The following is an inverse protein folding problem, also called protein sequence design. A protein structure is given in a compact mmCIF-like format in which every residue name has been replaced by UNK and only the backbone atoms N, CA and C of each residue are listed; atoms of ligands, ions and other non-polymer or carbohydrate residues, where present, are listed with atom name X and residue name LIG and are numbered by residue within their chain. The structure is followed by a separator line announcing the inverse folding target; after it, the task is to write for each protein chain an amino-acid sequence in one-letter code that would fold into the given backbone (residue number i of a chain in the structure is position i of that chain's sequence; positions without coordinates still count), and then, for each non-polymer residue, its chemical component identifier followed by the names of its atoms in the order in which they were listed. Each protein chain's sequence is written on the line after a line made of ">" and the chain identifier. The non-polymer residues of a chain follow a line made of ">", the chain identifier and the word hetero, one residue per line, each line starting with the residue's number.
data_IF_629949893249
#
_entry.id   IF_629949893249
#
_cell.length_a   1.000
_cell.length_b   1.000
_cell.length_c   1.000
_cell.angle_alpha   90.00
_cell.angle_beta   90.00
_cell.angle_gamma   90.00
#
_symmetry.space_group_name_H-M   'P 1'
#
loop_
_entity.id
_entity.type
_entity.pdbx_description
1 polymer ?
#
# COMPACT_ATOMS: atom_id res chain seq x y z
N UNK A 1 73.11 -11.98 -2.03
CA UNK A 1 72.13 -11.65 -3.46
C UNK A 1 71.12 -12.72 -2.65
N UNK A 2 69.90 -12.48 -2.68
CA UNK A 2 68.54 -13.72 -2.78
C UNK A 2 68.30 -13.46 -1.18
N UNK A 3 67.69 -12.60 -0.68
CA UNK A 3 66.17 -12.24 0.53
C UNK A 3 65.75 -11.22 1.01
N UNK A 4 65.37 -9.97 -0.19
CA UNK A 4 64.54 -9.20 0.27
C UNK A 4 63.25 -8.86 -0.71
N UNK A 5 62.88 -10.06 -1.10
CA UNK A 5 61.80 -10.15 -1.94
C UNK A 5 60.73 -10.70 -1.67
N UNK A 6 60.24 -11.61 -0.55
CA UNK A 6 59.72 -12.29 -0.24
C UNK A 6 58.11 -11.10 0.76
N UNK A 7 58.13 -10.60 1.14
CA UNK A 7 57.60 -9.55 2.49
C UNK A 7 56.38 -8.54 2.44
N UNK A 8 55.92 -8.64 0.76
CA UNK A 8 55.45 -7.36 0.40
C UNK A 8 53.70 -7.82 0.03
N UNK A 9 53.08 -8.96 0.29
CA UNK A 9 52.46 -9.66 -0.04
C UNK A 9 51.03 -9.40 0.27
N UNK A 10 51.51 -9.60 2.08
CA UNK A 10 50.27 -9.95 2.80
C UNK A 10 49.51 -9.04 3.93
N UNK A 11 49.91 -7.90 3.50
CA UNK A 11 49.04 -6.36 4.18
C UNK A 11 47.53 -5.75 3.45
N UNK A 12 47.43 -6.29 2.48
CA UNK A 12 46.38 -5.95 1.56
C UNK A 12 44.75 -6.29 1.62
N UNK A 13 44.37 -7.77 2.74
CA UNK A 13 43.25 -8.27 2.46
C UNK A 13 42.16 -7.77 3.71
N UNK A 14 42.04 -7.50 4.25
CA UNK A 14 41.50 -7.38 5.42
C UNK A 14 40.16 -6.17 5.01
N UNK A 15 40.58 -5.21 4.65
CA UNK A 15 39.44 -4.26 4.41
C UNK A 15 38.22 -4.48 3.86
N UNK A 16 38.24 -5.34 2.78
CA UNK A 16 37.33 -5.95 1.68
C UNK A 16 37.01 -7.45 2.11
N UNK A 17 37.28 -8.25 2.79
CA UNK A 17 36.22 -8.96 3.60
C UNK A 17 35.70 -8.70 4.34
N UNK A 18 34.87 -7.45 5.02
CA UNK A 18 34.59 -7.04 6.35
C UNK A 18 33.52 -5.91 5.67
N UNK A 19 33.56 -5.25 4.33
CA UNK A 19 32.84 -4.71 3.85
C UNK A 19 32.01 -5.36 3.06
N UNK A 20 32.25 -6.43 2.39
CA UNK A 20 31.17 -7.90 1.85
C UNK A 20 30.48 -8.36 3.01
N UNK A 21 30.67 -8.40 4.13
CA UNK A 21 30.22 -8.91 5.15
C UNK A 21 29.04 -8.47 5.82
N UNK A 22 29.20 -6.93 6.03
CA UNK A 22 28.33 -5.83 6.04
C UNK A 22 27.11 -5.45 4.95
N UNK A 23 27.82 -6.27 3.71
CA UNK A 23 26.66 -5.89 2.97
C UNK A 23 26.17 -7.03 2.39
N UNK A 24 26.51 -8.19 2.84
CA UNK A 24 25.74 -9.42 2.55
C UNK A 24 24.72 -9.37 3.55
N UNK A 25 25.02 -8.69 5.22
CA UNK A 25 23.81 -8.33 6.14
C UNK A 25 22.61 -7.82 5.87
N UNK A 26 23.10 -6.83 5.32
CA UNK A 26 21.62 -5.57 4.69
C UNK A 26 21.01 -6.00 3.44
N UNK A 27 21.29 -6.84 2.80
CA UNK A 27 20.68 -7.37 1.79
C UNK A 27 19.60 -8.69 1.83
N UNK A 28 19.65 -8.98 3.50
CA UNK A 28 19.09 -10.44 4.30
C UNK A 28 17.40 -9.84 4.31
N UNK A 29 16.86 -8.50 4.25
CA UNK A 29 15.76 -7.89 4.42
C UNK A 29 14.64 -8.35 3.09
N UNK A 30 14.56 -9.35 2.82
CA UNK A 30 13.22 -9.98 2.72
C UNK A 30 11.86 -9.17 3.29
N UNK A 31 11.41 -8.34 2.06
CA UNK A 31 10.11 -7.65 2.67
C UNK A 31 8.97 -8.62 2.55
N UNK A 32 8.61 -9.09 3.82
CA UNK A 32 7.63 -9.82 3.92
C UNK A 32 6.33 -8.59 3.48
N UNK A 33 5.55 -8.41 3.01
CA UNK A 33 4.17 -7.56 2.60
C UNK A 33 3.41 -8.39 4.04
N UNK A 34 3.66 -8.03 5.04
CA UNK A 34 2.58 -8.10 6.04
C UNK A 34 1.16 -7.40 5.91
N UNK A 35 0.59 -7.89 5.38
CA UNK A 35 -0.59 -7.50 5.71
C UNK A 35 -1.38 -7.50 6.41
N UNK A 36 -1.87 -6.48 7.27
CA UNK A 36 -3.22 -6.85 8.54
C UNK A 36 -3.73 -7.63 7.63
N UNK A 37 -3.93 -8.70 8.70
CA UNK A 37 -4.78 -9.58 8.91
C UNK A 37 -6.13 -9.33 8.73
N UNK A 38 -6.50 -8.28 7.58
CA UNK A 38 -8.23 -7.92 7.73
C UNK A 38 -9.04 -8.90 7.57
N UNK A 39 -10.26 -9.10 7.80
CA UNK A 39 -11.55 -10.07 7.55
C UNK A 39 -11.66 -9.39 6.46
N UNK A 40 -12.01 -10.50 5.55
CA UNK A 40 -12.83 -9.27 4.12
C UNK A 40 -13.87 -9.37 4.19
N UNK A 41 -14.59 -8.52 3.53
CA UNK A 41 -15.85 -7.86 3.45
C UNK A 41 -16.41 -8.10 2.57
N UNK A 42 -17.46 -8.90 2.17
CA UNK A 42 -18.18 -9.16 1.34
C UNK A 42 -18.98 -7.59 1.06
N UNK A 43 -18.39 -6.78 -0.65
CA UNK A 43 -19.44 -5.99 -1.14
C UNK A 43 -20.27 -6.67 -2.11
N UNK A 44 -21.16 -5.75 -2.07
CA UNK A 44 -22.54 -5.98 -2.98
C UNK A 44 -22.43 -4.88 -3.90
N UNK A 45 -22.97 -5.04 -5.55
CA UNK A 45 -23.30 -3.68 -6.40
C UNK A 45 -23.94 -3.20 -6.61
N UNK A 46 -24.61 -2.23 -6.65
CA UNK A 46 -25.60 -1.64 -7.08
C UNK A 46 -25.93 -1.42 -8.82
N UNK A 47 -26.59 -2.26 -9.74
CA UNK A 47 -26.74 -2.23 -11.20
C UNK A 47 -27.61 -1.08 -11.75
N UNK A 48 -27.07 -0.73 -12.92
CA UNK A 48 -28.18 0.45 -13.97
C UNK A 48 -27.18 1.67 -14.15
N UNK A 49 -28.07 3.05 -14.56
CA UNK A 49 -27.26 4.26 -14.08
C UNK A 49 -27.55 4.15 -12.81
N UNK A 50 -26.34 4.72 -12.01
CA UNK A 50 -25.95 5.02 -11.00
C UNK A 50 -25.32 6.01 -10.58
N UNK A 51 -24.98 7.13 -12.15
CA UNK A 51 -23.57 7.89 -11.79
C UNK A 51 -24.33 8.93 -11.00
N UNK A 52 -25.66 9.39 -11.10
CA UNK A 52 -25.83 10.59 -10.85
C UNK A 52 -26.69 11.07 -9.67
N UNK A 53 -26.71 9.22 -9.19
CA UNK A 53 -27.14 9.07 -7.73
C UNK A 53 -27.00 9.88 -6.82
N UNK A 54 -27.30 10.94 -5.70
CA UNK A 54 -27.19 11.14 -4.35
C UNK A 54 -27.06 9.54 -3.11
N UNK A 55 -26.17 9.89 -2.73
CA UNK A 55 -26.02 8.84 -1.53
C UNK A 55 -27.36 8.27 -0.80
N UNK A 56 -28.16 9.27 -0.62
CA UNK A 56 -29.67 8.97 -0.38
C UNK A 56 -29.79 8.29 -1.05
N UNK A 57 -30.48 8.56 -2.48
CA UNK A 57 -31.07 7.70 -3.61
C UNK A 57 -30.42 6.43 -3.40
N UNK A 58 -28.89 6.58 -3.84
CA UNK A 58 -28.65 4.89 -4.20
C UNK A 58 -27.96 3.88 -2.36
N UNK A 59 -28.68 4.56 -1.43
CA UNK A 59 -28.98 3.33 -0.35
C UNK A 59 -30.13 2.73 -0.29
N UNK A 60 -31.62 3.55 -0.57
CA UNK A 60 -32.74 2.98 -1.14
C UNK A 60 -33.04 2.38 -2.30
N UNK A 61 -32.10 2.56 -3.23
CA UNK A 61 -31.92 1.57 -4.22
C UNK A 61 -31.07 0.20 -4.01
N UNK A 62 -30.29 0.33 -2.77
CA UNK A 62 -29.66 -0.73 -2.23
C UNK A 62 -30.30 -1.23 -1.29
N UNK A 63 -31.53 -1.03 -0.85
CA UNK A 63 -32.52 -1.76 -0.09
C UNK A 63 -33.58 -2.62 -0.76
N UNK A 64 -33.70 -1.86 -1.85
CA UNK A 64 -34.75 -2.23 -2.31
C UNK A 64 -34.30 -3.29 -3.96
N UNK A 65 -33.50 -3.32 -4.59
CA UNK A 65 -32.80 -3.77 -5.52
C UNK A 65 -32.08 -5.46 -5.12
N UNK A 66 -32.11 -5.94 -5.62
CA UNK A 66 -31.05 -7.27 -5.27
C UNK A 66 -29.69 -6.83 -5.98
N UNK A 67 -28.85 -7.04 -4.55
CA UNK A 67 -27.39 -6.61 -5.22
C UNK A 67 -26.83 -7.03 -5.66
N UNK A 68 -25.81 -7.93 -6.74
CA UNK A 68 -25.09 -8.43 -7.52
C UNK A 68 -24.07 -8.86 -6.70
N UNK A 69 -23.43 -9.71 -6.53
CA UNK A 69 -21.89 -9.87 -6.14
C UNK A 69 -20.75 -9.38 -6.76
N UNK A 70 -20.00 -8.37 -6.28
CA UNK A 70 -19.51 -7.80 -6.73
C UNK A 70 -18.28 -7.81 -7.48
N UNK A 71 -18.19 -7.54 -9.16
CA UNK A 71 -17.16 -8.12 -9.86
C UNK A 71 -17.00 -6.65 -10.41
N UNK A 72 -15.34 -6.36 -10.14
CA UNK A 72 -14.67 -5.12 -10.44
C UNK A 72 -14.77 -4.80 -12.40
N UNK A 73 -14.68 -5.95 -13.06
CA UNK A 73 -14.65 -5.84 -14.41
C UNK A 73 -15.74 -5.30 -15.04
N UNK A 74 -17.10 -6.01 -14.11
CA UNK A 74 -18.62 -5.80 -14.90
C UNK A 74 -18.95 -4.35 -14.43
N UNK A 75 -18.42 -4.00 -13.00
CA UNK A 75 -18.35 -2.46 -12.59
C UNK A 75 -18.29 -1.42 -13.99
N UNK A 76 -16.95 -1.66 -14.00
CA UNK A 76 -16.30 -0.84 -14.90
C UNK A 76 -17.07 -0.77 -16.74
N UNK A 77 -17.64 -1.95 -16.83
CA UNK A 77 -18.59 -2.08 -17.95
C UNK A 77 -19.98 -1.27 -18.00
N UNK A 78 -20.60 -0.84 -16.78
CA UNK A 78 -21.66 -0.45 -16.86
C UNK A 78 -21.18 1.39 -16.55
N UNK A 79 -20.29 1.79 -16.05
CA UNK A 79 -19.56 3.03 -15.97
C UNK A 79 -18.40 3.36 -15.29
N UNK A 80 -17.94 4.53 -14.86
CA UNK A 80 -17.06 5.15 -14.56
C UNK A 80 -17.60 5.45 -13.14
N UNK A 81 -18.30 5.47 -12.96
CA UNK A 81 -19.18 5.38 -11.31
C UNK A 81 -19.84 4.49 -10.72
N UNK A 82 -19.63 3.80 -9.72
CA UNK A 82 -20.58 2.53 -9.19
C UNK A 82 -20.60 2.51 -8.26
N UNK A 83 -21.93 2.56 -7.09
CA UNK A 83 -21.93 1.92 -5.86
C UNK A 83 -21.99 0.36 -5.18
N UNK A 84 -21.45 0.43 -4.18
CA UNK A 84 -21.20 -0.86 -3.17
C UNK A 84 -21.79 -0.99 -2.01
N UNK A 85 -22.55 -1.75 -1.56
CA UNK A 85 -23.28 -1.64 -0.34
C UNK A 85 -21.92 -2.92 0.41
N UNK A 86 -21.35 -2.48 1.48
CA UNK A 86 -20.31 -3.37 2.41
C UNK A 86 -20.74 -3.19 3.29
N UNK A 87 -20.59 -4.66 4.21
CA UNK A 87 -21.33 -4.83 5.16
C UNK A 87 -20.55 -5.81 5.95
N UNK A 88 -19.79 -5.49 7.17
CA UNK A 88 -19.37 -6.10 8.27
C UNK A 88 -19.46 -7.29 7.70
N UNK A 89 -18.39 -7.89 8.19
CA UNK A 89 -18.29 -9.56 8.09
C UNK A 89 -18.72 -10.04 9.59
N UNK A 90 -18.97 -11.16 9.81
CA UNK A 90 -19.65 -11.29 11.25
C UNK A 90 -18.30 -11.69 12.60
N UNK A 91 -18.62 -11.14 13.34
CA UNK A 91 -17.60 -10.66 14.62
C UNK A 91 -16.33 -9.14 13.92
N UNK A 92 -16.67 -8.52 13.49
CA UNK A 92 -16.13 -7.02 13.00
C UNK A 92 -16.33 -6.10 14.81
N UNK A 93 -17.54 -6.83 15.43
CA UNK A 93 -17.57 -5.99 16.32
C UNK A 93 -16.86 -6.40 17.77
N UNK A 94 -15.91 -7.76 17.34
CA UNK A 94 -15.06 -7.48 18.42
C UNK A 94 -13.84 -6.62 18.39
N UNK A 95 -13.57 -5.73 16.68
CA UNK A 95 -12.53 -5.45 16.12
C UNK A 95 -12.72 -4.06 17.33
N UNK A 96 -11.28 -3.24 18.30
CA UNK A 96 -11.52 -2.32 18.71
C UNK A 96 -10.86 -1.14 17.65
N UNK A 97 -11.12 -0.49 17.77
CA UNK A 97 -11.18 1.25 16.81
C UNK A 97 -11.19 0.69 15.32
N UNK A 98 -12.33 -0.03 14.87
CA UNK A 98 -12.47 -0.17 13.44
C UNK A 98 -12.52 0.43 12.65
N UNK A 99 -11.65 0.39 11.48
CA UNK A 99 -10.97 0.63 10.03
C UNK A 99 -11.61 -0.14 9.06
N UNK A 100 -12.31 0.55 7.82
CA UNK A 100 -12.51 0.04 6.65
C UNK A 100 -11.22 0.25 5.83
N UNK A 101 -10.57 -1.03 5.24
CA UNK A 101 -9.33 -0.90 4.85
C UNK A 101 -10.01 -1.26 3.06
N UNK A 102 -9.31 -0.30 1.75
CA UNK A 102 -9.87 -0.67 0.70
C UNK A 102 -8.93 -0.78 -0.36
N UNK A 103 -7.91 -1.74 -0.29
CA UNK A 103 -7.35 -2.04 -1.42
C UNK A 103 -7.16 -1.49 -2.75
N UNK A 104 -6.99 -0.89 -3.78
CA UNK A 104 -7.58 -0.16 -4.43
C UNK A 104 -6.04 0.04 -5.67
N UNK A 105 -6.33 0.29 -6.58
CA UNK A 105 -5.36 0.44 -7.69
C UNK A 105 -5.95 2.64 -7.95
N UNK A 106 -4.51 3.32 -8.14
CA UNK A 106 -4.10 4.60 -7.99
C UNK A 106 -5.06 5.07 -8.72
N UNK A 107 -6.00 4.10 -9.89
CA UNK A 107 -7.12 5.14 -10.49
C UNK A 107 -8.90 5.02 -9.96
N UNK A 108 -8.49 4.28 -9.14
CA UNK A 108 -10.59 4.06 -8.37
C UNK A 108 -10.11 5.07 -7.43
N UNK A 109 -11.05 6.56 -7.17
CA UNK A 109 -10.94 7.17 -6.14
C UNK A 109 -12.69 6.69 -5.25
N UNK A 110 -12.43 6.38 -4.15
CA UNK A 110 -13.53 5.47 -3.26
C UNK A 110 -13.82 6.75 -2.08
N UNK A 111 -15.23 6.91 -1.96
CA UNK A 111 -16.00 8.13 -1.19
C UNK A 111 -16.82 6.97 -0.14
N UNK A 112 -16.67 7.08 1.39
CA UNK A 112 -17.65 6.09 1.68
C UNK A 112 -18.32 6.56 2.62
N UNK A 113 -19.71 6.60 3.15
CA UNK A 113 -20.80 7.08 3.47
C UNK A 113 -21.41 6.15 4.59
N UNK A 114 -21.22 5.69 5.65
CA UNK A 114 -22.07 5.29 6.64
C UNK A 114 -23.56 5.99 7.05
N UNK A 115 -24.51 4.72 6.67
CA UNK A 115 -25.74 4.71 6.69
C UNK A 115 -26.64 4.49 8.27
N UNK A 116 -26.64 5.91 8.74
CA UNK A 116 -27.08 6.10 10.28
C UNK A 116 -28.64 6.65 10.24
N UNK A 117 -29.87 5.92 10.34
CA UNK A 117 -31.35 5.80 10.70
C UNK A 117 -31.74 6.65 9.29
N UNK A 118 -31.23 5.85 8.36
CA UNK A 118 -31.61 5.87 7.08
C UNK A 118 -30.69 7.42 6.33
N UNK A 119 -30.12 7.98 7.19
CA UNK A 119 -29.73 8.89 6.52
C UNK A 119 -27.74 8.58 6.10
N UNK A 120 -27.51 8.77 5.04
CA UNK A 120 -25.99 8.88 4.91
C UNK A 120 -25.19 9.72 5.24
N UNK A 121 -24.06 9.40 6.03
CA UNK A 121 -22.75 10.12 6.69
C UNK A 121 -21.89 9.96 5.99
N UNK A 122 -20.81 11.40 5.29
CA UNK A 122 -19.88 10.81 5.15
C UNK A 122 -18.53 10.48 5.49
N UNK A 123 -17.84 9.87 5.54
CA UNK A 123 -16.70 9.05 6.56
C UNK A 123 -15.48 9.43 5.79
N UNK A 124 -14.46 10.29 6.58
CA UNK A 124 -13.63 11.03 5.64
C UNK A 124 -12.27 9.80 5.67
N UNK A 125 -11.37 10.07 4.69
CA UNK A 125 -10.69 9.22 4.11
C UNK A 125 -9.07 9.48 5.79
N UNK A 126 -9.35 8.57 6.93
CA UNK A 126 -8.01 9.17 7.52
C UNK A 126 -6.78 8.99 7.26
N UNK A 127 -6.04 7.99 5.97
CA UNK A 127 -4.99 8.18 5.41
C UNK A 127 -5.37 7.14 4.09
N UNK A 128 -4.30 7.41 3.47
CA UNK A 128 -3.62 6.31 2.00
C UNK A 128 -2.09 5.80 2.38
N UNK A 129 -2.31 4.68 2.28
CA UNK A 129 -1.18 3.98 2.28
C UNK A 129 -0.77 2.70 0.63
N UNK A 130 0.23 3.40 0.18
CA UNK A 130 0.98 3.01 -0.90
C UNK A 130 1.38 1.74 -0.45
N UNK A 131 1.48 0.72 -1.93
CA UNK A 131 1.27 -1.04 -1.78
C UNK A 131 2.22 -0.89 -3.32
N UNK A 132 2.47 -1.86 -3.61
CA UNK A 132 3.21 -2.50 -4.73
C UNK A 132 2.41 -2.46 -5.81
N UNK A 133 2.92 -2.05 -7.34
CA UNK A 133 2.35 -1.90 -8.31
C UNK A 133 1.46 -0.79 -9.46
N UNK A 134 1.39 0.37 -7.87
CA UNK A 134 0.33 1.36 -7.80
C UNK A 134 -0.61 1.11 -7.53
N UNK A 135 -0.74 0.10 -6.23
CA UNK A 135 -2.06 -0.14 -5.57
C UNK A 135 -2.07 0.85 -4.16
N UNK A 136 -2.98 1.12 -3.31
CA UNK A 136 -2.91 1.94 -2.60
C UNK A 136 -3.92 0.98 -1.15
N UNK A 137 -3.70 1.40 -0.08
CA UNK A 137 -4.83 0.81 0.53
C UNK A 137 -5.62 2.32 1.35
N UNK A 138 -6.80 2.53 0.52
CA UNK A 138 -7.68 3.55 1.47
C UNK A 138 -7.50 3.54 2.82
N UNK A 139 -7.86 3.49 3.79
CA UNK A 139 -8.10 3.69 5.03
C UNK A 139 -9.30 4.37 5.69
N UNK A 140 -10.02 4.07 6.09
CA UNK A 140 -10.93 5.08 6.59
C UNK A 140 -11.38 4.87 8.20
N UNK A 141 -11.69 5.38 9.01
CA UNK A 141 -11.53 5.38 10.47
C UNK A 141 -13.56 5.43 10.45
N UNK A 142 -13.96 4.52 11.18
CA UNK A 142 -15.11 4.05 11.62
C UNK A 142 -15.31 5.06 12.77
N UNK A 143 -16.35 5.27 13.16
CA UNK A 143 -16.80 6.32 13.98
C UNK A 143 -17.30 5.68 15.67
N UNK A 144 -18.19 4.32 15.34
CA UNK A 144 -19.10 3.75 15.94
C UNK A 144 -18.41 2.04 15.78
N UNK A 145 -18.72 1.07 17.09
CA UNK A 145 -18.31 -0.54 16.70
C UNK A 145 -19.17 -0.78 15.62
N UNK A 146 -18.54 -1.20 15.17
CA UNK A 146 -19.40 -2.52 13.58
C UNK A 146 -20.61 -3.75 14.35
N UNK A 147 -21.71 -2.93 14.14
CA UNK A 147 -22.67 -4.39 14.46
C UNK A 147 -22.98 -4.77 12.79
N UNK A 148 -23.09 -6.03 13.00
CA UNK A 148 -24.11 -6.66 11.22
C UNK A 148 -24.94 -6.13 10.78
N UNK A 149 -25.78 -5.04 11.26
CA UNK A 149 -26.80 -4.14 10.86
C UNK A 149 -26.37 -2.97 10.23
N UNK A 150 -24.76 -2.54 10.24
CA UNK A 150 -24.05 -1.59 9.82
C UNK A 150 -23.83 -1.44 8.46
N UNK A 151 -24.67 -0.55 7.57
CA UNK A 151 -24.29 -0.38 6.11
C UNK A 151 -23.30 0.63 6.02
N UNK A 152 -22.33 0.42 5.29
CA UNK A 152 -21.64 1.17 4.45
C UNK A 152 -21.72 1.24 3.12
N UNK A 153 -22.00 2.56 2.65
CA UNK A 153 -22.01 2.56 1.21
C UNK A 153 -20.62 3.35 0.64
N UNK A 154 -20.16 2.45 -0.38
CA UNK A 154 -18.61 3.11 -1.33
C UNK A 154 -19.84 3.50 -2.57
N UNK A 155 -19.10 5.19 -2.58
CA UNK A 155 -19.10 5.27 -4.01
C UNK A 155 -17.44 4.98 -5.14
N UNK A 156 -17.34 4.48 -5.29
CA UNK A 156 -16.20 4.27 -6.55
C UNK A 156 -16.48 4.73 -7.87
N UNK A 157 -14.92 5.52 -7.67
CA UNK A 157 -15.06 6.76 -9.27
C UNK A 157 -13.71 6.42 -9.73
N UNK A 158 -14.37 5.43 -11.37
CA UNK A 158 -12.87 4.90 -12.12
C UNK A 158 -12.11 5.82 -13.02
N UNK A 159 -11.24 6.77 -12.95
CA UNK A 159 -10.67 7.73 -13.78
C UNK A 159 -9.08 7.18 -14.38
N UNK A 160 -9.65 6.80 -15.52
CA UNK A 160 -8.83 6.12 -16.55
C UNK A 160 -8.36 4.71 -16.10
N UNK A 161 -6.80 4.14 -16.40
CA UNK A 161 -6.31 2.71 -16.26
C UNK A 161 -5.74 2.52 -15.37
N UNK A 162 -5.45 1.01 -14.51
CA UNK A 162 -4.61 0.44 -13.49
C UNK A 162 -4.98 -0.70 -12.93
N UNK A 163 -4.18 -0.80 -11.59
CA UNK A 163 -4.33 -2.24 -11.23
C UNK A 163 -5.98 -2.31 -10.68
N UNK A 164 -6.67 -3.29 -11.85
CA UNK A 164 -8.26 -3.58 -11.25
C UNK A 164 -8.41 -4.53 -9.86
N UNK A 165 -8.16 -4.02 -8.92
CA UNK A 165 -8.48 -4.40 -7.64
C UNK A 165 -9.14 -3.26 -7.09
N UNK A 166 -9.90 -4.14 -6.12
CA UNK A 166 -10.87 -3.52 -5.19
C UNK A 166 -11.69 -4.15 -4.40
N UNK A 167 -10.68 -4.21 -3.08
CA UNK A 167 -11.11 -5.32 -2.30
C UNK A 167 -11.27 -4.80 -0.69
N UNK A 168 -12.29 -4.50 0.05
CA UNK A 168 -12.70 -4.05 1.32
C UNK A 168 -12.54 -5.17 2.24
N UNK A 169 -11.76 -4.95 3.23
CA UNK A 169 -11.03 -5.65 4.48
C UNK A 169 -11.51 -4.46 5.47
N UNK A 170 -11.63 -5.18 6.88
CA UNK A 170 -12.22 -4.41 8.00
C UNK A 170 -10.86 -4.90 9.07
N UNK A 171 -10.31 -3.77 9.73
CA UNK A 171 -9.26 -4.10 10.91
C UNK A 171 -8.78 -2.96 11.95
N UNK A 172 -8.38 -2.94 12.76
CA UNK A 172 -8.28 -1.99 13.84
C UNK A 172 -7.31 -1.11 13.27
N UNK A 173 -7.58 0.34 13.68
CA UNK A 173 -7.25 1.36 12.97
C UNK A 173 -5.55 1.20 13.24
N UNK A 174 -5.32 1.38 14.64
CA UNK A 174 -4.13 1.73 15.30
C UNK A 174 -3.02 0.64 14.78
N UNK A 175 -3.62 -0.60 14.90
CA UNK A 175 -2.93 -1.50 14.34
C UNK A 175 -2.32 -1.35 12.80
N UNK A 176 -3.70 -1.28 11.95
CA UNK A 176 -3.31 -0.83 10.79
C UNK A 176 -2.06 0.38 10.47
N UNK A 177 -2.19 1.65 11.50
CA UNK A 177 -1.55 2.86 11.28
C UNK A 177 0.16 2.51 11.57
N UNK A 178 -0.08 1.65 12.80
CA UNK A 178 1.50 1.35 13.22
C UNK A 178 2.18 0.11 12.35
N UNK A 179 1.64 -0.59 11.47
CA UNK A 179 1.98 -1.47 10.34
C UNK A 179 2.60 -0.84 9.09
N UNK A 180 1.66 0.60 8.82
CA UNK A 180 2.12 1.19 7.68
C UNK A 180 3.32 2.29 7.90
N UNK A 181 3.49 2.59 9.37
CA UNK A 181 4.81 3.46 9.55
C UNK A 181 5.62 2.88 9.82
N UNK A 182 5.77 1.31 10.10
CA UNK A 182 6.77 0.37 10.50
C UNK A 182 7.42 0.45 8.88
N UNK A 183 6.58 0.00 7.71
CA UNK A 183 6.95 -0.31 6.48
C UNK A 183 7.26 0.92 5.73
N UNK A 184 6.60 2.36 5.94
CA UNK A 184 7.36 3.57 5.19
C UNK A 184 8.41 3.49 5.76
N UNK A 185 8.98 3.41 7.20
CA UNK A 185 10.51 3.32 7.84
C UNK A 185 11.25 2.74 7.70
N UNK A 186 10.99 1.75 7.23
CA UNK A 186 11.76 0.24 6.15
C UNK A 186 12.04 0.89 5.11
N UNK A 187 11.20 1.30 4.14
CA UNK A 187 11.38 2.01 2.81
C UNK A 187 12.18 3.33 2.90
N UNK A 188 12.07 4.19 4.10
CA UNK A 188 13.14 5.08 4.17
C UNK A 188 14.31 4.87 4.22
N UNK A 189 14.71 3.81 5.03
CA UNK A 189 16.08 3.31 5.40
C UNK A 189 16.56 2.73 4.14
N UNK A 190 15.51 2.26 3.63
CA UNK A 190 16.39 1.36 2.13
C UNK A 190 16.65 2.62 1.52
N UNK A 191 15.77 3.65 1.04
CA UNK A 191 16.00 4.48 0.38
C UNK A 191 17.43 5.44 0.96
N UNK A 192 17.35 5.33 2.05
CA UNK A 192 18.65 5.97 2.35
C UNK A 192 19.95 5.56 2.35
N UNK A 193 19.84 3.70 2.87
CA UNK A 193 20.80 3.34 2.71
C UNK A 193 21.15 3.24 1.09
N UNK A 194 20.64 3.09 -0.01
CA UNK A 194 20.85 3.29 -1.42
C UNK A 194 21.35 4.71 -1.49
N UNK A 195 21.04 5.39 -1.45
CA UNK A 195 21.35 7.05 -1.61
C UNK A 195 22.60 7.58 -0.86
N UNK A 196 23.31 6.57 0.26
CA UNK A 196 24.32 6.92 0.52
C UNK A 196 25.65 6.03 -0.11
N UNK A 197 25.24 4.31 -0.44
CA UNK A 197 25.53 4.15 -1.62
C UNK A 197 26.37 4.70 -2.68
N UNK A 198 25.09 5.16 -3.11
CA UNK A 198 25.30 6.03 -4.40
C UNK A 198 26.34 7.06 -4.22
N UNK A 199 26.16 8.08 -3.30
CA UNK A 199 27.34 9.05 -2.95
C UNK A 199 28.54 8.53 -2.50
N UNK A 200 28.91 7.33 -1.63
CA UNK A 200 29.92 6.89 -1.71
C UNK A 200 30.87 6.06 -3.17
N UNK A 201 29.82 5.96 -3.74
CA UNK A 201 30.61 5.40 -5.31
C UNK A 201 31.12 6.61 -5.79
N UNK A 202 30.25 7.76 -5.76
CA UNK A 202 30.43 8.81 -6.55
C UNK A 202 31.87 9.57 -5.81
N UNK A 203 32.42 9.89 -4.41
CA UNK A 203 33.35 9.99 -3.72
C UNK A 203 34.75 9.56 -4.14
N UNK A 204 34.58 7.73 -4.02
CA UNK A 204 35.63 6.90 -4.57
C UNK A 204 35.57 7.21 -6.21
N UNK A 205 35.14 7.32 -6.92
CA UNK A 205 34.75 7.94 -8.40
C UNK A 205 36.36 9.25 -8.51
N UNK A 206 35.64 10.39 -7.84
CA UNK A 206 36.24 11.31 -7.76
C UNK A 206 37.75 11.45 -7.19
N UNK A 207 38.31 10.28 -6.27
CA UNK A 207 39.54 10.16 -6.17
C UNK A 207 40.27 9.04 -6.78
N UNK A 208 39.79 7.85 -7.49
CA UNK A 208 40.33 7.21 -8.78
C UNK A 208 40.51 7.61 -10.22
N UNK A 209 39.63 8.58 -10.28
CA UNK A 209 39.13 8.92 -11.54
C UNK A 209 38.57 7.73 -12.33
N UNK A 210 38.34 6.59 -12.23
CA UNK A 210 37.60 5.40 -12.96
C UNK A 210 36.17 5.48 -13.13
N UNK A 211 36.10 5.72 -14.37
CA UNK A 211 34.85 5.43 -14.97
C UNK A 211 33.61 4.16 -14.76
N UNK A 212 34.54 3.46 -14.15
CA UNK A 212 33.09 2.06 -13.56
C UNK A 212 32.33 2.82 -12.51
N UNK A 213 33.04 3.46 -11.41
CA UNK A 213 31.90 4.05 -10.10
C UNK A 213 31.18 5.21 -10.53
N UNK A 214 31.46 5.76 -11.97
CA UNK A 214 29.87 6.75 -12.08
C UNK A 214 28.57 5.83 -12.59
N UNK A 215 28.92 4.91 -13.21
CA UNK A 215 27.81 3.65 -13.49
C UNK A 215 27.44 2.95 -12.19
N UNK A 216 28.21 2.83 -11.55
CA UNK A 216 27.21 2.20 -9.75
C UNK A 216 26.66 3.53 -9.21
N UNK A 217 27.16 4.47 -9.47
CA UNK A 217 26.77 5.70 -8.28
C UNK A 217 25.38 6.13 -9.11
N UNK A 218 25.03 5.99 -10.62
CA UNK A 218 24.09 6.06 -11.48
C UNK A 218 23.05 4.95 -11.28
N UNK A 219 23.54 3.49 -11.27
CA UNK A 219 22.78 2.50 -11.22
C UNK A 219 22.35 2.56 -9.31
N UNK A 220 22.81 2.80 -8.36
CA UNK A 220 22.20 3.39 -6.84
C UNK A 220 21.09 4.20 -7.14
N UNK A 221 21.46 5.46 -7.71
CA UNK A 221 20.36 6.41 -7.78
C UNK A 221 19.49 5.96 -8.40
N UNK A 222 19.40 5.14 -9.47
CA UNK A 222 18.37 5.02 -10.05
C UNK A 222 17.40 3.57 -9.25
N UNK A 223 18.04 3.17 -8.51
CA UNK A 223 17.43 2.23 -7.87
C UNK A 223 16.34 3.12 -6.74
N UNK A 224 17.25 4.27 -6.46
CA UNK A 224 16.62 4.79 -4.60
C UNK A 224 15.31 5.63 -4.98
N UNK A 225 14.45 6.24 -5.97
CA UNK A 225 13.77 6.80 -7.16
C UNK A 225 12.51 5.77 -7.25
#
# INVERSE_FOLDING_TARGET
>A
MSQRHAESVRRGRLPQAMLVVALVAALGSTSTALGAAGVDVGARMLTGDVAALSPAEAAERLATTPAVPFVLRGARTSGPVFWLDVRPPPGAEQIADPALLIEKGRHLAVDLYLLRDGEPRAIELATSLPRYFGMHTAVFALPDTLTPDTRLLARVTASGRGAEQLDPQVASLAVTLTQGAAHARTITLAVGALGAMALGALVIWFVLKDRLFILYAVLFALQAV
#
